data_IF_376158231254
#
_entry.id   IF_376158231254
#
_cell.length_a   1.000
_cell.length_b   1.000
_cell.length_c   1.000
_cell.angle_alpha   90.00
_cell.angle_beta   90.00
_cell.angle_gamma   90.00
#
_symmetry.space_group_name_H-M   'P 1'
#
loop_
_entity.id
_entity.type
_entity.pdbx_description
1 polymer ?
#
# COMPACT_ATOMS: atom_id res chain seq x y z
N UNK A 1 45.57 14.98 44.06
CA UNK A 1 44.79 14.44 42.57
C UNK A 1 44.21 13.72 42.68
N UNK A 2 43.80 14.16 41.77
CA UNK A 2 42.52 12.89 41.01
C UNK A 2 42.56 12.18 40.20
N UNK A 3 42.64 10.79 40.34
CA UNK A 3 43.33 9.96 39.05
C UNK A 3 41.86 9.89 38.02
N UNK A 4 42.66 10.35 36.64
CA UNK A 4 42.16 10.48 35.37
C UNK A 4 41.66 9.08 34.51
N UNK A 5 41.12 8.46 34.80
CA UNK A 5 41.22 6.76 34.02
C UNK A 5 40.32 7.08 32.90
N UNK A 6 41.30 7.19 32.25
CA UNK A 6 40.89 7.40 30.30
C UNK A 6 39.99 5.84 29.89
N UNK A 7 38.49 5.90 29.40
CA UNK A 7 37.98 5.12 28.59
C UNK A 7 38.62 4.53 27.39
N UNK A 8 38.93 3.48 27.57
CA UNK A 8 39.13 2.72 26.56
C UNK A 8 38.11 2.49 25.56
N UNK A 9 38.03 2.70 24.18
CA UNK A 9 36.69 2.21 23.17
C UNK A 9 36.90 1.00 22.74
N UNK A 10 35.40 0.29 23.31
CA UNK A 10 35.03 -0.72 23.24
C UNK A 10 35.34 -1.91 21.85
N UNK A 11 35.28 -0.75 21.21
CA UNK A 11 35.44 -1.92 19.55
C UNK A 11 36.91 -0.91 18.84
N UNK A 12 37.97 -1.51 18.04
CA UNK A 12 38.45 -0.98 17.11
C UNK A 12 38.21 0.19 16.41
N UNK A 13 38.92 1.67 16.18
CA UNK A 13 38.17 2.19 15.09
C UNK A 13 38.99 1.66 13.76
N UNK A 14 38.09 1.27 12.70
CA UNK A 14 38.44 1.00 11.87
C UNK A 14 37.92 2.28 10.77
N UNK A 15 39.20 2.80 10.16
CA UNK A 15 39.14 4.23 9.41
C UNK A 15 37.88 3.63 8.25
N UNK A 16 36.99 4.81 8.39
CA UNK A 16 36.07 5.09 7.38
C UNK A 16 36.77 4.66 5.82
N UNK A 17 35.84 4.17 4.83
CA UNK A 17 37.19 3.66 3.49
C UNK A 17 36.37 5.01 3.15
N UNK A 18 37.80 5.65 2.27
CA UNK A 18 37.60 6.72 1.53
C UNK A 18 37.03 6.59 0.24
N UNK A 19 35.41 7.14 0.49
CA UNK A 19 34.66 7.39 -0.60
C UNK A 19 34.21 8.51 -1.16
N UNK A 20 34.46 8.57 -2.49
CA UNK A 20 34.97 10.09 -3.01
C UNK A 20 33.33 10.22 -3.21
N UNK A 21 33.02 11.41 -2.30
CA UNK A 21 31.57 12.01 -1.23
C UNK A 21 31.31 12.80 -2.43
N UNK A 22 30.43 12.27 -3.40
CA UNK A 22 29.84 12.86 -4.39
C UNK A 22 28.24 13.09 -3.99
N UNK A 23 27.93 14.40 -3.52
CA UNK A 23 27.14 14.69 -2.77
C UNK A 23 25.38 14.17 -3.52
N UNK A 24 25.58 13.11 -2.44
CA UNK A 24 23.88 12.02 -3.21
C UNK A 24 22.77 13.27 -3.58
N UNK A 25 22.54 13.30 -4.76
CA UNK A 25 21.43 13.89 -5.31
C UNK A 25 20.22 13.47 -5.10
N UNK A 26 19.22 14.24 -4.77
CA UNK A 26 17.78 13.71 -4.51
C UNK A 26 16.91 13.17 -5.77
N UNK A 27 17.34 13.86 -6.98
CA UNK A 27 16.77 12.83 -8.52
C UNK A 27 17.44 11.76 -8.72
N UNK A 28 18.37 11.27 -7.90
CA UNK A 28 19.20 9.88 -7.81
C UNK A 28 18.34 8.70 -6.84
N UNK A 29 17.11 9.47 -6.23
CA UNK A 29 16.83 8.71 -5.16
C UNK A 29 15.36 8.54 -5.66
N UNK A 30 15.10 6.85 -5.38
CA UNK A 30 13.61 6.61 -5.31
C UNK A 30 13.00 6.32 -4.36
N UNK A 31 12.16 6.98 -3.40
CA UNK A 31 10.90 6.89 -2.45
C UNK A 31 10.06 5.77 -3.16
N UNK A 32 9.88 4.29 -2.15
CA UNK A 32 9.25 3.66 -2.43
C UNK A 32 8.18 3.22 -1.35
N UNK A 33 6.66 3.94 -1.27
CA UNK A 33 6.10 3.40 -0.54
C UNK A 33 4.73 2.31 -0.98
N UNK A 34 4.70 1.45 -0.52
CA UNK A 34 3.85 -0.21 -1.09
C UNK A 34 2.92 0.39 -0.21
N UNK A 35 1.69 0.11 -0.79
CA UNK A 35 0.31 -0.17 -0.16
C UNK A 35 -0.50 -1.14 -0.60
N UNK A 36 -1.44 -1.82 0.75
CA UNK A 36 -2.69 -2.91 -0.26
C UNK A 36 -3.31 -2.41 -1.66
N UNK A 37 -3.58 -1.01 -1.16
CA UNK A 37 -4.58 -0.97 -3.13
C UNK A 37 -3.14 -0.30 -3.73
N UNK A 38 -2.79 0.89 -3.14
CA UNK A 38 -2.16 1.83 -3.99
C UNK A 38 -0.62 1.47 -3.83
N UNK A 39 0.11 1.79 -4.73
CA UNK A 39 1.53 2.06 -4.87
C UNK A 39 2.23 3.39 -5.25
N UNK A 40 2.63 3.78 -4.20
CA UNK A 40 3.38 5.52 -3.97
C UNK A 40 4.86 5.21 -4.37
N UNK A 41 5.32 5.87 -5.41
CA UNK A 41 6.52 5.89 -6.01
C UNK A 41 6.81 7.20 -6.57
N UNK A 42 7.84 7.11 -6.80
CA UNK A 42 8.54 8.88 -7.16
C UNK A 42 10.48 8.87 -6.81
N UNK A 43 10.97 10.18 -7.21
CA UNK A 43 12.04 10.79 -7.06
C UNK A 43 11.81 11.66 -6.13
N UNK A 44 12.86 11.36 -4.85
CA UNK A 44 13.24 12.25 -3.33
C UNK A 44 12.70 13.88 -4.00
N UNK A 45 13.12 14.08 -4.98
CA UNK A 45 13.10 15.53 -5.80
C UNK A 45 11.35 15.75 -6.44
N UNK A 46 10.52 14.99 -6.38
CA UNK A 46 9.47 15.30 -6.62
C UNK A 46 8.66 15.68 -6.20
N UNK A 47 7.88 16.81 -6.44
CA UNK A 47 6.38 17.60 -5.22
C UNK A 47 5.67 16.29 -4.82
N UNK A 48 5.02 15.66 -5.80
CA UNK A 48 4.30 14.26 -5.62
C UNK A 48 4.60 12.90 -6.06
N UNK A 49 4.16 11.94 -5.41
CA UNK A 49 4.87 11.10 -6.04
C UNK A 49 3.83 10.73 -6.84
N UNK A 50 4.01 9.63 -8.02
CA UNK A 50 3.28 8.71 -8.60
C UNK A 50 2.69 7.78 -8.04
N UNK A 51 0.89 8.10 -8.04
CA UNK A 51 0.11 7.08 -7.36
C UNK A 51 -0.85 5.90 -8.57
N UNK A 52 -0.45 4.50 -8.39
CA UNK A 52 -0.95 3.50 -9.34
C UNK A 52 -1.71 2.54 -8.09
N UNK A 53 -2.86 1.84 -8.83
CA UNK A 53 -3.77 1.09 -8.26
C UNK A 53 -2.42 -0.55 -7.99
N UNK A 54 -1.95 -1.28 -7.06
CA UNK A 54 -0.70 -1.45 -6.68
C UNK A 54 -1.71 -3.15 -7.15
N UNK A 55 -1.79 -3.94 -8.58
CA UNK A 55 -2.24 -4.65 -8.87
C UNK A 55 -1.73 -5.01 -10.44
N UNK A 56 -1.71 -6.26 -10.55
CA UNK A 56 -1.32 -6.80 -11.78
C UNK A 56 -2.62 -8.08 -11.66
N UNK A 57 -3.21 -8.34 -13.23
CA UNK A 57 -3.73 -9.07 -14.06
C UNK A 57 -2.59 -9.94 -15.12
N UNK A 58 -2.59 -11.13 -14.81
CA UNK A 58 -1.75 -12.20 -15.47
C UNK A 58 -2.83 -12.91 -16.54
N UNK A 59 -1.94 -12.90 -18.06
CA UNK A 59 -3.02 -13.74 -19.19
C UNK A 59 -3.01 -14.97 -17.92
N UNK A 60 -4.32 -16.03 -18.38
CA UNK A 60 -4.61 -17.36 -18.02
C UNK A 60 -5.03 -17.92 -18.87
N UNK A 61 -4.64 -18.09 -19.84
CA UNK A 61 -4.86 -19.14 -21.56
C UNK A 61 -5.82 -20.39 -21.03
N UNK A 62 -5.54 -21.07 -20.52
CA UNK A 62 -6.12 -22.39 -19.70
C UNK A 62 -6.71 -22.45 -18.84
N UNK A 63 -7.47 -21.19 -18.21
CA UNK A 63 -8.53 -21.37 -16.75
C UNK A 63 -9.80 -21.73 -16.99
N UNK A 64 -9.80 -22.96 -17.02
CA UNK A 64 -11.43 -23.44 -16.69
C UNK A 64 -11.52 -23.68 -15.11
N UNK A 65 -12.99 -22.45 -15.62
CA UNK A 65 -14.00 -21.93 -14.86
C UNK A 65 -13.03 -21.08 -13.30
N UNK A 66 -13.00 -20.01 -13.08
CA UNK A 66 -13.31 -18.92 -11.95
C UNK A 66 -12.10 -19.36 -10.85
N UNK A 67 -10.71 -18.23 -11.46
CA UNK A 67 -10.07 -18.20 -10.03
C UNK A 67 -10.95 -17.01 -9.84
N UNK A 68 -11.58 -17.22 -8.65
CA UNK A 68 -12.33 -15.60 -8.09
C UNK A 68 -11.55 -14.96 -7.90
N UNK A 69 -11.51 -13.49 -8.23
CA UNK A 69 -10.56 -12.84 -8.00
C UNK A 69 -10.74 -12.04 -6.48
N UNK A 70 -9.55 -12.12 -6.57
CA UNK A 70 -9.20 -11.49 -5.22
C UNK A 70 -9.70 -10.51 -4.70
N UNK A 71 -10.71 -10.91 -3.43
CA UNK A 71 -11.91 -10.17 -2.82
C UNK A 71 -11.18 -8.76 -2.32
N UNK A 72 -11.09 -8.26 -2.63
CA UNK A 72 -10.65 -6.64 -2.00
C UNK A 72 -11.69 -6.46 -0.89
N UNK A 73 -13.14 -6.20 -1.30
CA UNK A 73 -13.78 -5.71 -0.26
C UNK A 73 -14.58 -7.02 0.33
N UNK A 74 -14.49 -8.49 -0.07
CA UNK A 74 -15.41 -9.31 0.77
C UNK A 74 -14.33 -10.15 1.21
N UNK A 75 -14.54 -10.16 2.70
CA UNK A 75 -13.77 -10.53 4.01
C UNK A 75 -14.57 -11.66 4.40
N UNK A 76 -13.54 -12.91 4.42
CA UNK A 76 -13.89 -14.50 4.75
C UNK A 76 -15.26 -14.05 6.03
N UNK A 77 -14.03 -13.75 6.73
CA UNK A 77 -14.96 -13.26 7.92
C UNK A 77 -16.39 -12.88 7.95
N UNK A 78 -17.01 -11.96 6.95
CA UNK A 78 -18.22 -11.79 6.70
C UNK A 78 -19.07 -13.39 6.87
N UNK A 79 -18.72 -14.08 6.16
CA UNK A 79 -19.64 -15.59 6.10
C UNK A 79 -19.55 -16.49 7.34
N UNK A 80 -18.93 -15.78 8.64
CA UNK A 80 -19.34 -16.84 9.70
C UNK A 80 -20.57 -16.36 10.18
N UNK A 81 -21.37 -17.97 10.66
CA UNK A 81 -22.66 -17.92 11.30
C UNK A 81 -23.33 -16.63 12.05
N UNK A 82 -22.39 -16.26 12.96
CA UNK A 82 -22.70 -14.74 13.75
C UNK A 82 -22.64 -13.96 13.23
N UNK A 83 -21.52 -13.47 12.13
CA UNK A 83 -21.35 -12.18 11.41
C UNK A 83 -22.63 -11.63 11.50
N UNK A 84 -23.75 -11.88 10.95
CA UNK A 84 -25.01 -11.29 10.49
C UNK A 84 -25.69 -10.43 12.07
N UNK A 85 -25.09 -11.32 13.27
CA UNK A 85 -25.73 -10.72 14.31
C UNK A 85 -24.90 -9.94 14.91
N UNK A 86 -23.51 -9.76 14.23
CA UNK A 86 -22.68 -8.92 15.22
C UNK A 86 -22.64 -7.68 14.57
N UNK A 87 -22.75 -7.53 12.76
CA UNK A 87 -23.13 -6.43 12.25
C UNK A 87 -24.42 -6.12 12.45
N UNK A 88 -25.55 -6.28 13.01
CA UNK A 88 -26.75 -6.12 13.41
C UNK A 88 -26.43 -5.36 14.87
N UNK A 89 -26.25 -5.94 16.01
CA UNK A 89 -25.76 -5.21 17.21
C UNK A 89 -24.76 -3.87 17.09
N UNK A 90 -23.75 -4.08 16.26
CA UNK A 90 -23.05 -3.00 15.97
C UNK A 90 -23.32 -2.08 15.04
N UNK A 91 -24.49 -1.69 13.97
CA UNK A 91 -25.05 -1.02 13.94
C UNK A 91 -25.98 -0.39 14.27
N UNK A 92 -26.89 -1.14 15.37
CA UNK A 92 -27.93 -0.87 16.64
C UNK A 92 -27.32 0.49 17.83
N UNK A 93 -26.18 -0.08 17.94
CA UNK A 93 -25.26 0.53 18.98
C UNK A 93 -24.58 1.86 17.65
N UNK A 94 -24.36 1.95 17.03
CA UNK A 94 -23.86 2.99 15.82
C UNK A 94 -24.93 3.80 16.39
N UNK A 95 -26.14 3.20 15.76
CA UNK A 95 -27.60 4.39 15.71
C UNK A 95 -27.87 4.68 17.00
N UNK A 96 -27.75 4.24 17.76
CA UNK A 96 -27.93 5.25 19.31
C UNK A 96 -27.02 6.05 19.68
N UNK A 97 -25.63 5.71 19.55
CA UNK A 97 -24.79 6.72 19.53
C UNK A 97 -24.71 8.05 18.78
N UNK A 98 -25.54 7.94 17.36
CA UNK A 98 -25.63 8.95 16.64
C UNK A 98 -27.02 9.57 16.97
N UNK A 99 -28.21 9.27 17.36
CA UNK A 99 -29.15 9.42 17.98
C UNK A 99 -29.05 10.03 19.39
N UNK A 100 -28.62 9.68 20.08
CA UNK A 100 -27.79 10.57 21.59
C UNK A 100 -27.42 11.43 21.77
N UNK A 101 -26.67 12.21 20.43
CA UNK A 101 -25.83 13.11 20.44
C UNK A 101 -26.80 14.06 19.39
N UNK A 102 -27.22 15.22 20.09
CA UNK A 102 -27.42 16.56 19.47
C UNK A 102 -26.49 17.16 18.33
N UNK A 103 -26.85 17.74 17.60
CA UNK A 103 -26.31 18.52 15.87
C UNK A 103 -25.83 19.75 16.77
N UNK A 104 -25.21 20.30 16.00
CA UNK A 104 -24.51 21.79 16.42
C UNK A 104 -25.58 22.95 16.98
N UNK A 105 -26.74 22.19 15.98
CA UNK A 105 -28.04 23.63 16.47
C UNK A 105 -28.86 23.08 17.81
N UNK A 106 -28.29 21.75 18.40
CA UNK A 106 -29.26 21.03 19.63
C UNK A 106 -30.80 20.90 19.15
N UNK A 107 -30.67 20.05 17.98
CA UNK A 107 -31.48 19.21 17.63
C UNK A 107 -31.01 17.78 17.43
N UNK A 108 -31.69 17.07 17.42
CA UNK A 108 -32.11 15.30 17.30
C UNK A 108 -32.14 14.62 15.86
N UNK A 109 -31.20 13.93 15.86
CA UNK A 109 -31.66 13.58 13.95
C UNK A 109 -32.81 12.60 14.52
N UNK A 110 -33.48 12.97 13.15
CA UNK A 110 -34.43 11.80 12.85
C UNK A 110 -34.10 10.95 11.47
N UNK A 111 -34.64 9.88 12.22
CA UNK A 111 -34.44 8.91 11.94
C UNK A 111 -35.24 8.31 10.27
N UNK A 112 -34.92 7.84 9.16
CA UNK A 112 -35.49 7.83 8.14
C UNK A 112 -35.27 6.14 8.10
N UNK A 113 -36.88 5.47 7.94
CA UNK A 113 -36.58 4.05 7.67
C UNK A 113 -36.15 3.29 6.29
N UNK A 114 -35.53 2.76 6.63
CA UNK A 114 -34.97 2.01 5.31
C UNK A 114 -36.07 1.61 4.32
N UNK A 115 -36.53 1.16 4.24
CA UNK A 115 -38.24 0.45 3.94
C UNK A 115 -38.81 1.47 3.16
N UNK A 116 -38.86 2.91 3.74
CA UNK A 116 -39.34 4.10 3.08
C UNK A 116 -38.12 4.15 1.92
N UNK A 117 -37.14 4.66 2.23
CA UNK A 117 -35.86 5.03 1.54
C UNK A 117 -36.00 3.87 0.19
N UNK A 118 -36.20 2.50 0.72
CA UNK A 118 -35.85 1.12 -1.01
C UNK A 118 -37.24 1.61 -1.64
N UNK A 119 -38.56 2.27 -1.28
CA UNK A 119 -39.29 2.26 -1.76
C UNK A 119 -39.49 2.96 -3.23
N UNK A 120 -39.02 3.95 -1.99
CA UNK A 120 -38.59 5.66 -3.19
C UNK A 120 -37.47 5.34 -4.15
N UNK A 121 -36.39 4.70 -3.43
CA UNK A 121 -34.91 3.98 -4.80
C UNK A 121 -35.63 3.06 -5.57
N UNK A 122 -36.50 2.09 -5.51
CA UNK A 122 -36.70 1.63 -6.70
C UNK A 122 -38.05 2.30 -7.91
N UNK A 123 -38.12 3.50 -7.48
CA UNK A 123 -39.14 4.10 -8.47
C UNK A 123 -38.33 5.25 -9.50
N UNK A 124 -37.10 5.35 -8.86
CA UNK A 124 -35.96 6.31 -9.50
C UNK A 124 -35.40 5.68 -10.50
N UNK A 125 -35.41 6.05 -11.52
CA UNK A 125 -34.69 5.23 -13.11
C UNK A 125 -32.93 5.90 -13.14
N UNK A 126 -32.26 5.78 -13.54
CA UNK A 126 -30.63 6.11 -13.85
C UNK A 126 -30.70 7.07 -14.71
N UNK A 127 -30.21 8.22 -14.65
CA UNK A 127 -29.84 9.36 -16.26
C UNK A 127 -28.64 9.02 -16.52
N UNK A 128 -28.93 9.24 -17.51
CA UNK A 128 -27.37 9.09 -18.89
C UNK A 128 -26.78 10.38 -18.37
N UNK A 129 -25.76 10.64 -18.20
CA UNK A 129 -24.77 11.76 -17.95
C UNK A 129 -23.71 12.43 -19.13
N UNK A 130 -23.53 13.23 -19.59
CA UNK A 130 -22.88 13.46 -21.22
C UNK A 130 -21.21 13.33 -20.81
N UNK A 131 -20.97 12.94 -19.61
CA UNK A 131 -20.03 13.50 -19.23
C UNK A 131 -18.40 12.29 -19.75
N UNK A 132 -17.92 13.09 -20.16
CA UNK A 132 -17.01 12.00 -21.19
C UNK A 132 -15.59 11.53 -20.06
N UNK A 133 -16.02 11.34 -19.16
CA UNK A 133 -14.33 11.12 -18.35
C UNK A 133 -15.33 9.75 -17.57
N UNK A 134 -16.03 8.85 -18.57
CA UNK A 134 -16.57 6.95 -18.04
C UNK A 134 -15.18 6.64 -18.50
N UNK A 135 -14.83 5.95 -17.84
CA UNK A 135 -13.26 5.05 -17.94
C UNK A 135 -13.79 3.68 -18.75
N UNK A 136 -13.02 3.72 -19.94
CA UNK A 136 -13.14 2.67 -21.10
C UNK A 136 -12.47 1.66 -20.69
N UNK A 137 -13.11 0.22 -21.38
CA UNK A 137 -12.61 -0.57 -20.88
C UNK A 137 -11.38 -1.16 -21.35
N UNK A 138 -10.31 -1.56 -20.88
CA UNK A 138 -8.72 -1.88 -21.61
C UNK A 138 -8.51 -2.45 -22.80
N UNK A 139 -8.14 -2.57 -23.31
CA UNK A 139 -7.84 -3.37 -25.25
C UNK A 139 -6.91 -4.09 -24.68
N UNK A 140 -7.62 -5.35 -24.92
CA UNK A 140 -6.93 -6.53 -24.86
C UNK A 140 -6.42 -7.21 -25.94
N UNK A 141 -6.96 -6.80 -27.43
CA UNK A 141 -6.64 -6.86 -28.62
C UNK A 141 -5.20 -8.13 -28.78
N UNK A 142 -4.06 -7.38 -28.43
CA UNK A 142 -2.57 -7.46 -28.50
C UNK A 142 -2.41 -8.43 -27.43
N UNK A 143 -3.57 -9.36 -26.41
CA UNK A 143 -3.01 -10.34 -25.77
C UNK A 143 -2.13 -10.21 -25.07
N UNK A 144 -1.02 -9.21 -24.35
CA UNK A 144 -0.19 -9.26 -23.48
C UNK A 144 -0.25 -10.06 -22.59
N UNK A 145 0.62 -10.12 -21.74
CA UNK A 145 0.92 -11.24 -20.79
C UNK A 145 0.53 -10.78 -19.71
N UNK A 146 0.81 -9.36 -19.13
CA UNK A 146 0.80 -8.41 -18.55
C UNK A 146 -0.59 -7.02 -18.43
N UNK A 147 -1.03 -7.06 -17.33
CA UNK A 147 -2.04 -5.40 -17.80
C UNK A 147 -1.42 -4.85 -16.09
N UNK A 148 -1.37 -3.95 -15.80
CA UNK A 148 -0.96 -3.08 -14.38
C UNK A 148 -1.92 -1.81 -14.04
N UNK A 149 -1.95 -1.27 -12.86
CA UNK A 149 -2.61 -0.48 -12.32
C UNK A 149 -4.14 -0.29 -12.48
N UNK A 150 -4.41 0.91 -13.35
CA UNK A 150 -5.82 0.90 -13.70
C UNK A 150 -6.30 0.12 -15.01
N UNK A 151 -5.14 0.27 -15.79
CA UNK A 151 -5.64 -1.08 -17.06
C UNK A 151 -5.54 -2.11 -16.37
N UNK A 152 -5.15 -2.87 -15.36
CA UNK A 152 -5.79 -3.98 -15.00
C UNK A 152 -7.40 -3.97 -13.90
N UNK A 153 -7.60 -3.21 -14.04
CA UNK A 153 -8.72 -2.82 -13.07
C UNK A 153 -9.90 -3.03 -14.09
N UNK A 154 -9.87 -2.40 -15.08
CA UNK A 154 -10.84 -1.87 -16.39
C UNK A 154 -10.68 -3.22 -17.67
N UNK A 155 -10.23 -4.32 -17.36
CA UNK A 155 -10.33 -6.03 -17.74
C UNK A 155 -11.94 -6.56 -18.44
N UNK A 156 -12.23 -5.94 -19.06
CA UNK A 156 -13.54 -6.94 -19.60
C UNK A 156 -13.60 -8.44 -18.49
N UNK A 157 -14.31 -8.63 -18.02
CA UNK A 157 -14.79 -9.92 -17.36
C UNK A 157 -14.73 -10.98 -18.32
N UNK A 158 -15.12 -11.04 -19.81
CA UNK A 158 -14.81 -11.79 -20.61
C UNK A 158 -13.09 -12.47 -21.36
N UNK A 159 -12.21 -11.59 -20.79
CA UNK A 159 -11.10 -11.90 -20.96
C UNK A 159 -10.45 -13.08 -20.16
N UNK A 160 -9.46 -13.56 -20.85
CA UNK A 160 -8.70 -14.84 -19.95
C UNK A 160 -7.26 -13.97 -18.88
N UNK A 161 -7.96 -12.91 -18.20
CA UNK A 161 -6.95 -12.65 -17.29
C UNK A 161 -7.39 -12.67 -15.61
N UNK A 162 -6.51 -13.07 -14.94
CA UNK A 162 -5.94 -12.97 -13.54
C UNK A 162 -6.26 -11.88 -12.91
N UNK A 163 -7.02 -10.81 -12.16
CA UNK A 163 -6.20 -10.06 -11.32
C UNK A 163 -6.15 -10.50 -10.22
N UNK A 164 -4.73 -9.51 -9.37
CA UNK A 164 -4.14 -10.39 -8.37
C UNK A 164 -3.28 -8.42 -7.79
N UNK A 165 -3.61 -8.92 -6.05
CA UNK A 165 -3.01 -8.06 -5.45
C UNK A 165 -1.68 -8.93 -4.70
N UNK A 166 -0.09 -8.00 -5.10
CA UNK A 166 0.81 -8.24 -4.20
C UNK A 166 0.87 -8.06 -3.05
N UNK A 167 -0.17 -7.25 -2.11
CA UNK A 167 -0.30 -6.69 -0.62
C UNK A 167 -1.62 -6.73 -0.03
N UNK A 168 -1.84 -7.20 1.12
CA UNK A 168 -3.32 -7.17 1.77
C UNK A 168 -3.07 -6.91 2.86
N UNK A 169 -3.85 -6.05 3.47
CA UNK A 169 -3.81 -5.88 4.98
C UNK A 169 -2.55 -5.06 5.37
N UNK A 170 -1.68 -4.66 5.14
CA UNK A 170 -0.33 -4.11 5.20
C UNK A 170 1.02 -4.98 4.64
N UNK A 171 0.44 -6.13 4.48
CA UNK A 171 1.11 -6.99 4.45
C UNK A 171 1.43 -7.61 3.12
N UNK A 172 2.24 -8.49 2.96
CA UNK A 172 2.30 -9.38 1.07
C UNK A 172 1.94 -10.19 1.33
N UNK A 173 0.84 -10.37 0.55
CA UNK A 173 -0.31 -10.89 0.17
C UNK A 173 -0.35 -12.85 0.14
N UNK A 174 0.58 -13.12 1.22
CA UNK A 174 0.85 -14.85 1.16
C UNK A 174 -0.36 -15.55 1.45
N UNK A 175 -0.79 -16.57 0.55
CA UNK A 175 -1.82 -17.42 0.50
C UNK A 175 -1.44 -18.86 -0.10
N UNK A 176 -2.55 -19.66 0.10
CA UNK A 176 -1.92 -21.34 -0.51
C UNK A 176 -2.40 -21.29 -2.00
N UNK A 177 -3.64 -20.45 -2.52
CA UNK A 177 -4.14 -20.18 -4.33
C UNK A 177 -2.65 -20.30 -4.51
N UNK A 178 -3.04 -20.05 -6.03
CA UNK A 178 -2.18 -19.96 -7.74
C UNK A 178 -1.58 -18.23 -6.98
N UNK A 179 -0.25 -17.93 -7.04
CA UNK A 179 0.20 -16.97 -7.43
C UNK A 179 0.86 -16.57 -5.78
N UNK A 180 0.20 -17.17 -4.85
CA UNK A 180 0.47 -16.84 -3.09
C UNK A 180 0.95 -16.95 -2.22
N UNK A 181 2.53 -17.21 -3.43
CA UNK A 181 3.90 -18.12 -2.80
C UNK A 181 4.54 -16.70 -2.52
N UNK A 182 5.87 -16.32 -1.36
CA UNK A 182 6.48 -15.44 -1.49
C UNK A 182 7.38 -14.73 -2.85
N UNK A 183 8.14 -15.62 -3.39
CA UNK A 183 8.60 -15.96 -4.45
C UNK A 183 7.86 -15.36 -5.54
N UNK A 184 6.48 -15.91 -5.76
CA UNK A 184 5.34 -15.50 -6.58
C UNK A 184 4.92 -14.29 -6.54
N UNK A 185 4.85 -13.56 -5.45
CA UNK A 185 4.67 -12.10 -5.24
C UNK A 185 5.65 -10.68 -4.98
N UNK A 186 6.79 -11.54 -4.88
CA UNK A 186 7.94 -10.27 -5.21
C UNK A 186 8.59 -10.20 -6.97
N UNK A 187 8.04 -11.84 -7.26
CA UNK A 187 8.08 -11.39 -8.75
C UNK A 187 7.05 -10.15 -9.34
N UNK A 188 5.94 -10.36 -9.06
CA UNK A 188 4.75 -9.99 -9.63
C UNK A 188 5.27 -7.86 -9.01
N UNK A 189 5.96 -8.03 -8.01
CA UNK A 189 6.14 -6.34 -7.10
C UNK A 189 6.90 -6.19 -8.06
N UNK A 190 8.18 -6.84 -8.47
CA UNK A 190 9.21 -7.02 -9.28
C UNK A 190 8.86 -6.19 -10.69
N UNK A 191 7.75 -6.26 -11.41
CA UNK A 191 7.02 -6.32 -12.52
C UNK A 191 6.33 -5.48 -12.33
N UNK A 192 5.56 -4.99 -11.30
CA UNK A 192 5.33 -3.74 -10.97
C UNK A 192 5.93 -2.05 -10.76
N UNK A 193 7.01 -2.60 -10.13
CA UNK A 193 7.71 -1.08 -9.93
C UNK A 193 8.51 -1.43 -10.93
N UNK A 194 9.18 -2.20 -11.95
CA UNK A 194 9.85 -2.31 -12.77
C UNK A 194 9.41 -1.50 -13.92
N UNK A 195 7.82 -1.67 -14.18
CA UNK A 195 7.03 -1.05 -15.36
C UNK A 195 6.77 0.44 -14.54
N UNK A 196 6.46 0.94 -13.25
CA UNK A 196 6.14 2.19 -13.01
C UNK A 196 7.46 2.83 -12.94
N UNK A 197 8.88 2.54 -13.12
CA UNK A 197 9.84 3.13 -13.22
C UNK A 197 10.09 3.27 -14.87
N UNK A 198 9.85 2.13 -15.69
CA UNK A 198 10.20 2.77 -17.02
C UNK A 198 9.09 3.42 -17.51
N UNK A 199 7.65 3.11 -17.37
CA UNK A 199 6.40 3.96 -18.07
C UNK A 199 6.41 5.44 -17.04
N UNK A 200 6.50 5.50 -15.92
CA UNK A 200 6.06 6.75 -15.51
C UNK A 200 6.98 7.30 -14.96
N UNK A 201 7.90 6.84 -14.35
CA UNK A 201 9.19 7.82 -14.11
C UNK A 201 10.79 7.70 -15.23
N UNK A 202 10.20 6.88 -16.40
CA UNK A 202 11.44 7.15 -17.42
C UNK A 202 12.53 6.89 -17.15
N UNK A 203 12.57 5.85 -16.73
CA UNK A 203 13.90 5.29 -15.78
C UNK A 203 14.49 3.76 -16.26
N UNK A 204 15.29 3.70 -17.27
CA UNK A 204 15.51 2.25 -17.82
C UNK A 204 15.89 1.68 -16.73
N UNK A 205 15.76 0.07 -16.23
CA UNK A 205 16.20 -0.92 -15.21
C UNK A 205 17.38 -0.54 -14.80
N UNK A 206 18.14 -0.73 -16.35
CA UNK A 206 19.74 -1.04 -15.92
C UNK A 206 20.55 0.40 -16.09
N UNK A 207 19.99 1.53 -15.77
CA UNK A 207 20.31 2.21 -15.10
C UNK A 207 20.50 2.34 -13.40
N UNK A 208 19.38 1.72 -12.72
CA UNK A 208 19.45 1.50 -11.40
C UNK A 208 20.33 1.07 -10.36
N UNK A 209 21.59 0.86 -11.21
CA UNK A 209 22.90 0.68 -10.13
C UNK A 209 23.18 2.38 -10.35
N UNK A 210 22.99 3.38 -10.79
CA UNK A 210 23.21 4.96 -10.20
C UNK A 210 21.92 5.41 -9.48
N UNK A 211 21.04 4.84 -9.10
CA UNK A 211 19.83 5.06 -8.13
C UNK A 211 19.96 4.69 -6.99
N UNK A 212 19.43 4.90 -6.10
CA UNK A 212 18.95 4.37 -4.27
C UNK A 212 17.80 4.30 -3.95
N UNK A 213 16.93 3.36 -3.26
CA UNK A 213 15.58 3.51 -3.33
C UNK A 213 15.40 3.76 -1.37
N UNK A 214 14.43 3.89 -1.33
CA UNK A 214 13.72 4.19 0.35
C UNK A 214 12.67 3.79 0.24
N UNK A 215 12.68 2.46 0.94
CA UNK A 215 11.65 1.77 1.26
C UNK A 215 11.41 1.86 2.65
N UNK A 216 9.87 2.37 2.60
CA UNK A 216 8.86 2.75 3.41
C UNK A 216 8.27 1.16 3.59
N UNK A 217 8.03 0.99 5.11
CA UNK A 217 7.57 -0.37 5.56
C UNK A 217 6.51 0.14 6.65
N UNK A 218 5.83 -1.37 7.21
CA UNK A 218 4.67 -1.06 8.40
C UNK A 218 5.76 -0.77 9.58
N UNK A 219 4.68 -0.12 10.44
CA UNK A 219 5.40 -0.03 11.77
C UNK A 219 5.68 -1.63 12.75
N UNK A 220 4.65 -2.40 11.98
CA UNK A 220 4.79 -4.10 12.08
C UNK A 220 5.10 -5.13 11.25
N UNK A 221 6.08 -5.21 10.73
CA UNK A 221 6.59 -5.69 9.83
C UNK A 221 7.30 -7.36 9.93
N UNK A 222 6.67 -8.34 8.97
CA UNK A 222 7.69 -9.31 9.30
C UNK A 222 9.16 -9.05 8.65
N UNK A 223 9.98 -9.59 9.36
CA UNK A 223 11.74 -9.44 8.67
C UNK A 223 11.43 -10.74 6.98
N UNK A 224 11.10 -11.70 7.45
CA UNK A 224 10.96 -12.58 6.13
C UNK A 224 10.68 -11.91 4.75
N UNK A 225 9.99 -10.99 5.02
CA UNK A 225 8.87 -10.56 3.64
C UNK A 225 10.16 -9.14 3.76
N UNK A 226 10.56 -8.01 4.46
CA UNK A 226 11.73 -6.98 3.96
C UNK A 226 12.56 -7.44 3.89
N UNK A 227 13.29 -8.54 4.06
CA UNK A 227 14.06 -9.22 3.50
C UNK A 227 14.23 -9.70 2.24
N UNK A 228 12.95 -9.95 1.35
CA UNK A 228 12.78 -10.26 0.32
C UNK A 228 12.30 -8.83 -0.46
N UNK A 229 11.68 -7.87 0.07
CA UNK A 229 11.84 -6.96 -0.87
C UNK A 229 13.23 -6.08 -0.75
N UNK A 230 13.86 -6.21 0.19
CA UNK A 230 15.75 -5.75 0.17
C UNK A 230 16.11 -6.51 -1.13
N UNK A 231 16.00 -7.37 -0.80
CA UNK A 231 16.95 -8.66 -2.02
C UNK A 231 16.45 -8.05 -3.73
N UNK A 232 15.12 -8.54 -4.13
CA UNK A 232 14.97 -7.90 -5.15
C UNK A 232 14.82 -6.17 -5.40
N UNK A 233 14.77 -5.53 -4.56
CA UNK A 233 15.26 -4.15 -4.99
C UNK A 233 16.78 -3.79 -5.49
N UNK A 234 17.69 -4.35 -4.61
CA UNK A 234 19.40 -4.49 -4.99
C UNK A 234 19.65 -5.94 -6.45
N UNK A 235 19.33 -6.89 -5.86
CA UNK A 235 19.68 -8.37 -6.62
C UNK A 235 18.96 -8.49 -8.28
N UNK A 236 17.49 -8.13 -8.21
CA UNK A 236 17.00 -8.45 -9.22
C UNK A 236 16.30 -6.81 -10.07
N UNK A 237 16.18 -5.96 -9.83
CA UNK A 237 15.47 -4.91 -10.00
C UNK A 237 17.53 -3.90 -10.26
N UNK A 238 18.34 -3.67 -9.15
CA UNK A 238 20.02 -3.63 -9.38
C UNK A 238 19.72 -2.22 -8.77
N UNK A 239 19.19 -1.66 -7.91
CA UNK A 239 19.37 -0.82 -7.16
C UNK A 239 20.62 -0.29 -6.80
N UNK A 240 21.61 0.79 -6.89
CA UNK A 240 22.87 0.79 -6.05
C UNK A 240 23.15 0.63 -4.39
N UNK A 241 21.87 1.46 -3.95
CA UNK A 241 21.52 1.04 -2.36
C UNK A 241 20.46 0.90 -2.13
N UNK A 242 19.82 0.55 -1.02
CA UNK A 242 18.56 0.80 -0.44
C UNK A 242 18.39 1.26 0.98
N UNK A 243 17.54 2.08 1.64
CA UNK A 243 17.74 2.53 3.11
C UNK A 243 16.03 1.80 3.17
N UNK A 244 15.60 1.04 4.71
CA UNK A 244 14.22 1.30 5.04
C UNK A 244 14.28 1.72 5.96
N UNK A 245 12.79 2.17 6.11
CA UNK A 245 12.13 2.84 7.50
C UNK A 245 10.77 2.89 7.45
N UNK A 246 10.08 3.06 8.93
CA UNK A 246 8.92 2.79 9.37
C UNK A 246 7.94 4.01 8.79
N UNK A 247 6.65 3.99 8.15
CA UNK A 247 6.31 4.51 7.60
C UNK A 247 5.85 5.42 8.30
N UNK A 248 5.49 5.43 9.98
CA UNK A 248 4.94 6.62 11.04
C UNK A 248 5.82 7.40 11.16
N UNK A 249 7.24 7.19 11.35
CA UNK A 249 8.48 7.95 11.19
C UNK A 249 8.33 8.68 10.09
N UNK A 250 8.07 8.31 9.12
CA UNK A 250 7.88 9.17 7.70
C UNK A 250 7.08 10.06 7.88
N UNK A 251 6.26 9.71 8.16
CA UNK A 251 4.94 10.16 8.43
C UNK A 251 5.46 11.59 9.25
N UNK A 252 5.88 11.82 10.60
CA UNK A 252 6.70 12.35 11.32
C UNK A 252 7.61 13.56 10.41
N UNK A 253 8.36 12.88 9.77
CA UNK A 253 9.30 13.35 8.93
C UNK A 253 8.19 14.51 8.04
N UNK A 254 7.80 13.83 7.10
CA UNK A 254 6.62 14.95 5.91
C UNK A 254 6.06 15.80 6.48
N UNK A 255 5.82 15.37 8.17
CA UNK A 255 4.77 16.56 8.62
C UNK A 255 5.19 17.50 9.77
N UNK A 256 6.82 17.51 10.01
CA UNK A 256 7.83 18.57 10.29
C UNK A 256 7.65 18.56 11.94
N UNK A 257 6.65 17.47 12.16
CA UNK A 257 6.60 16.91 14.16
C UNK A 257 7.40 16.04 14.20
N UNK A 258 8.41 16.49 15.83
CA UNK A 258 9.18 15.19 16.29
C UNK A 258 8.40 14.51 17.18
N UNK A 259 7.83 15.03 17.67
CA UNK A 259 6.80 13.92 18.57
C UNK A 259 5.34 13.97 18.38
N UNK A 260 4.70 12.74 17.84
CA UNK A 260 3.48 12.31 17.28
C UNK A 260 2.81 10.68 17.71
N UNK A 261 1.24 10.94 18.29
CA UNK A 261 0.71 9.91 18.04
C UNK A 261 0.37 9.50 16.63
N UNK A 262 0.48 9.19 15.76
CA UNK A 262 0.56 8.55 14.32
C UNK A 262 -0.54 7.71 14.00
N UNK A 263 -1.89 8.07 13.33
CA UNK A 263 -2.57 7.15 12.66
C UNK A 263 -2.95 7.02 11.81
N UNK A 264 -2.82 6.31 10.89
CA UNK A 264 -2.39 5.87 9.37
C UNK A 264 -4.04 4.89 9.27
N UNK A 265 -4.63 5.53 8.83
CA UNK A 265 -5.73 4.79 8.01
C UNK A 265 -5.64 4.80 6.71
N UNK A 266 -5.10 3.38 6.04
CA UNK A 266 -5.44 3.04 5.16
C UNK A 266 -6.44 2.26 4.38
N UNK A 267 -6.72 1.80 3.49
CA UNK A 267 -7.61 0.97 2.67
C UNK A 267 -8.22 -0.57 3.61
N UNK A 268 -7.12 -1.53 4.20
CA UNK A 268 -7.42 -2.44 4.45
C UNK A 268 -7.04 -2.48 5.72
N UNK A 269 -6.11 -1.51 6.51
CA UNK A 269 -5.15 -1.81 7.84
C UNK A 269 -5.29 -0.18 8.17
N UNK A 270 -5.48 -0.08 9.67
CA UNK A 270 -5.01 1.23 10.46
C UNK A 270 -3.79 0.50 11.48
N UNK A 271 -2.94 2.03 11.21
CA UNK A 271 -2.10 1.55 12.29
C UNK A 271 -1.68 2.68 13.08
N UNK A 272 -1.75 2.78 14.41
CA UNK A 272 -1.35 3.53 15.81
C UNK A 272 -0.34 3.54 16.05
N UNK A 273 0.96 4.50 16.19
CA UNK A 273 2.11 4.56 16.88
C UNK A 273 2.30 5.86 17.89
N UNK A 274 3.10 5.90 18.75
CA UNK A 274 3.69 7.09 19.15
C UNK A 274 4.71 6.72 18.48
N UNK A 275 5.57 8.03 17.68
CA UNK A 275 6.56 8.17 17.53
C UNK A 275 7.28 9.29 18.44
N UNK A 276 8.40 9.60 18.78
CA UNK A 276 9.33 10.15 19.19
C UNK A 276 11.01 10.57 18.94
N UNK A 277 11.43 12.08 18.25
CA UNK A 277 12.50 11.72 17.54
C UNK A 277 13.25 10.82 16.65
N UNK A 278 12.22 10.45 15.96
CA UNK A 278 12.51 9.64 14.44
C UNK A 278 12.34 8.19 15.01
N UNK A 279 11.84 7.46 15.87
CA UNK A 279 11.59 6.41 16.74
C UNK A 279 10.33 6.38 16.98
N UNK A 280 9.67 4.93 16.41
CA UNK A 280 8.44 4.50 16.58
C UNK A 280 8.69 3.44 17.75
N UNK A 281 8.12 3.85 19.14
CA UNK A 281 7.51 2.95 20.17
C UNK A 281 7.26 2.09 19.76
N UNK A 282 7.85 0.61 20.72
CA UNK A 282 7.74 -0.76 20.53
C UNK A 282 6.09 -0.76 21.39
N UNK A 283 6.11 -0.13 22.65
CA UNK A 283 4.63 -0.41 23.51
C UNK A 283 3.50 0.23 22.84
N UNK A 284 3.45 0.84 21.70
CA UNK A 284 1.89 1.52 21.10
C UNK A 284 1.60 1.57 20.05
N UNK A 285 2.26 -0.03 19.69
CA UNK A 285 2.00 -0.56 18.35
C UNK A 285 1.60 -1.78 18.21
#
# INVERSE_FOLDING_TARGET
>A
MPFTASKKALFPVTPDPIVEHHPVQAQTIIVIQPGSVNLRIGRASDAVPITVPHCIARRCPNSVKSIQDDYMLLRPECNHSEAGQQIRTGLSSIQELLLSRPTTAGEYRQVTQPRQLMHFNSQVSSEVSESSDTPSWTDCSKKPAYFFGEEALYIPSSEPYHLSWPMRRGRLNEHSGPGGSLTSILANIEIIWGHVLQNHLEIPLKDLKHYRAVLLIPDVYVHRQVKGLVNMLLNSLGFGAVIVHQESVCATYGSGITVACVVDVGDQKTSVTCVEDGLSHRASR
#
